data_IF_094524881939
#
_entry.id   IF_094524881939
#
_cell.length_a   1.000
_cell.length_b   1.000
_cell.length_c   1.000
_cell.angle_alpha   90.00
_cell.angle_beta   90.00
_cell.angle_gamma   90.00
#
_symmetry.space_group_name_H-M   'P 1'
#
loop_
_entity.id
_entity.type
_entity.pdbx_description
1 polymer ?
#
# COMPACT_ATOMS: atom_id res chain seq x y z
N UNK A 1 19.15 40.03 11.10
CA UNK A 1 19.01 39.02 11.46
C UNK A 1 18.59 38.69 13.00
N UNK A 2 17.55 38.24 13.69
CA UNK A 2 17.29 38.43 15.24
C UNK A 2 17.06 36.69 15.28
N UNK A 3 17.03 36.76 16.87
CA UNK A 3 17.07 35.27 17.09
C UNK A 3 15.57 35.40 16.74
N UNK A 4 14.58 36.11 17.33
CA UNK A 4 13.09 35.71 17.12
C UNK A 4 12.53 35.56 15.72
N UNK A 5 13.19 35.88 14.66
CA UNK A 5 12.76 35.88 13.34
C UNK A 5 13.25 33.98 13.09
N UNK A 6 14.31 33.41 13.64
CA UNK A 6 14.43 32.37 13.80
C UNK A 6 13.45 31.54 14.50
N UNK A 7 13.14 31.60 15.28
CA UNK A 7 11.97 31.47 16.50
C UNK A 7 10.94 31.24 15.76
N UNK A 8 10.17 32.32 15.29
CA UNK A 8 8.90 31.90 14.63
C UNK A 8 8.95 30.46 13.67
N UNK A 9 10.06 30.86 13.13
CA UNK A 9 10.33 29.52 11.84
C UNK A 9 10.28 28.48 12.03
N UNK A 10 11.07 28.02 13.06
CA UNK A 10 10.84 26.67 13.76
C UNK A 10 9.46 26.35 14.34
N UNK A 11 8.97 27.15 15.02
CA UNK A 11 7.63 26.89 15.47
C UNK A 11 6.67 26.87 14.58
N UNK A 12 6.50 27.47 13.22
CA UNK A 12 5.84 27.35 12.32
C UNK A 12 6.25 25.69 11.66
N UNK A 13 7.37 25.14 11.78
CA UNK A 13 7.66 24.22 11.24
C UNK A 13 7.48 22.93 12.14
N UNK A 14 7.18 23.10 13.79
CA UNK A 14 6.64 22.17 14.29
C UNK A 14 5.58 21.93 14.34
N UNK A 15 4.81 22.64 14.19
CA UNK A 15 3.65 22.73 13.63
C UNK A 15 2.96 21.65 12.54
N UNK A 16 3.69 22.19 11.71
CA UNK A 16 3.28 21.76 10.22
C UNK A 16 4.08 20.06 10.21
N UNK A 17 4.80 19.85 10.78
CA UNK A 17 5.66 18.62 10.87
C UNK A 17 4.52 17.83 11.94
N UNK A 18 4.00 18.29 12.87
CA UNK A 18 2.94 17.35 13.88
C UNK A 18 1.83 17.05 13.10
N UNK A 19 1.21 17.18 12.53
CA UNK A 19 0.24 17.41 11.71
C UNK A 19 0.62 16.18 10.30
N UNK A 20 1.62 16.60 9.86
CA UNK A 20 2.17 16.02 8.57
C UNK A 20 2.58 14.25 9.17
N UNK A 21 3.12 14.48 9.92
CA UNK A 21 3.89 12.83 10.64
C UNK A 21 2.86 11.82 10.61
N UNK A 22 1.50 11.85 11.42
CA UNK A 22 0.38 11.17 11.45
C UNK A 22 -0.68 10.68 10.35
N UNK A 23 -0.62 11.69 9.61
CA UNK A 23 -0.92 11.85 8.12
C UNK A 23 -0.16 11.01 7.51
N UNK A 24 1.17 11.17 7.32
CA UNK A 24 1.50 9.95 6.02
C UNK A 24 1.98 8.67 6.70
N UNK A 25 1.74 8.87 7.99
CA UNK A 25 1.90 7.19 8.51
C UNK A 25 0.90 6.43 7.65
N UNK A 26 -0.56 6.94 8.05
CA UNK A 26 -1.69 5.95 7.46
C UNK A 26 -1.70 6.59 5.88
N UNK A 27 -1.62 7.15 5.29
CA UNK A 27 -1.02 7.18 3.87
C UNK A 27 -0.35 6.03 3.24
N UNK A 28 0.32 6.09 3.64
CA UNK A 28 1.55 4.94 3.67
C UNK A 28 0.93 3.68 3.50
N UNK A 29 0.13 3.45 4.62
CA UNK A 29 -0.50 2.43 4.32
C UNK A 29 -1.81 1.97 3.79
N UNK A 30 -2.63 3.19 3.45
CA UNK A 30 -3.34 2.83 2.38
C UNK A 30 -2.86 2.39 1.01
N UNK A 31 -1.36 3.10 0.80
CA UNK A 31 -0.84 3.20 -0.66
C UNK A 31 -0.58 1.66 -0.71
N UNK A 32 -0.49 1.06 1.02
CA UNK A 32 0.13 -0.41 0.50
C UNK A 32 -1.21 -1.59 0.62
N UNK A 33 -2.02 -1.14 0.97
CA UNK A 33 -3.35 -1.50 1.02
C UNK A 33 -4.13 -1.71 -0.90
N UNK A 34 -3.95 -0.56 -1.16
CA UNK A 34 -4.29 -0.49 -2.35
C UNK A 34 -3.15 -1.24 -3.59
N UNK A 35 -2.43 -0.63 -3.17
CA UNK A 35 -0.88 -2.57 -4.33
C UNK A 35 -1.00 -3.75 -3.81
N UNK A 36 -1.82 -4.15 -2.33
CA UNK A 36 -2.06 -5.54 -2.56
C UNK A 36 -3.50 -5.36 -3.14
N UNK A 37 -4.42 -5.01 -3.48
CA UNK A 37 -5.79 -5.19 -4.03
C UNK A 37 -5.38 -5.05 -5.49
N UNK A 38 -4.69 -3.94 -5.53
CA UNK A 38 -4.33 -4.26 -7.57
C UNK A 38 -3.64 -5.38 -7.93
N UNK A 39 -2.71 -5.75 -6.80
CA UNK A 39 -2.18 -6.99 -7.30
C UNK A 39 -2.93 -8.62 -7.17
N UNK A 40 -3.73 -8.18 -6.29
CA UNK A 40 -4.70 -9.44 -6.08
C UNK A 40 -5.61 -9.40 -7.58
N UNK A 41 -6.09 -7.98 -7.93
CA UNK A 41 -7.14 -7.73 -8.64
C UNK A 41 -6.35 -8.11 -10.44
N UNK A 42 -5.01 -7.64 -10.70
CA UNK A 42 -4.33 -8.33 -11.54
C UNK A 42 -4.70 -9.69 -11.64
N UNK A 43 -4.06 -10.69 -10.65
CA UNK A 43 -4.42 -12.02 -10.93
C UNK A 43 -5.47 -12.80 -11.03
N UNK A 44 -6.83 -12.09 -10.51
CA UNK A 44 -8.15 -12.32 -10.67
C UNK A 44 -8.06 -12.22 -12.23
N UNK A 45 -7.99 -11.19 -12.58
CA UNK A 45 -7.83 -10.77 -14.26
C UNK A 45 -7.54 -12.26 -14.98
N UNK A 46 -6.22 -12.43 -14.79
CA UNK A 46 -5.37 -13.24 -15.22
C UNK A 46 -5.65 -14.32 -14.89
N UNK A 47 -6.86 -14.91 -14.18
CA UNK A 47 -6.79 -16.41 -13.80
C UNK A 47 -8.25 -16.52 -14.70
N UNK A 48 -9.19 -15.58 -14.57
CA UNK A 48 -10.62 -15.40 -15.77
C UNK A 48 -10.13 -15.30 -17.06
N UNK A 49 -9.25 -14.57 -17.81
CA UNK A 49 -8.80 -15.07 -19.54
C UNK A 49 -8.27 -16.46 -19.14
N UNK A 50 -7.44 -16.79 -18.63
CA UNK A 50 -7.54 -18.37 -18.65
C UNK A 50 -8.03 -19.76 -18.59
N UNK A 51 -9.24 -19.40 -17.81
CA UNK A 51 -10.29 -20.20 -17.60
C UNK A 51 -11.36 -19.89 -18.82
N UNK A 52 -11.33 -19.07 -19.64
CA UNK A 52 -12.12 -18.41 -20.81
C UNK A 52 -11.47 -18.99 -21.93
N UNK A 53 -9.54 -18.96 -22.36
CA UNK A 53 -9.53 -19.48 -23.07
C UNK A 53 -9.23 -21.02 -22.90
N UNK A 54 -9.41 -21.66 -22.07
CA UNK A 54 -9.24 -22.97 -21.78
C UNK A 54 -10.39 -23.68 -21.30
N UNK A 55 -11.73 -23.69 -21.98
CA UNK A 55 -12.83 -24.40 -21.77
C UNK A 55 -13.10 -24.65 -20.19
N UNK A 56 -13.15 -23.52 -19.52
CA UNK A 56 -13.18 -23.55 -18.13
C UNK A 56 -12.35 -24.29 -17.01
N UNK A 57 -11.45 -24.78 -17.93
CA UNK A 57 -10.24 -25.62 -17.06
C UNK A 57 -9.48 -24.28 -16.02
N UNK A 58 -9.43 -24.88 -14.81
CA UNK A 58 -8.87 -24.00 -14.12
C UNK A 58 -7.17 -23.98 -14.42
N UNK A 59 -6.04 -22.97 -14.24
CA UNK A 59 -4.49 -23.34 -14.25
C UNK A 59 -3.98 -24.35 -13.33
N UNK A 60 -3.50 -25.24 -13.58
CA UNK A 60 -2.58 -26.19 -12.62
C UNK A 60 -2.08 -25.84 -11.51
N UNK A 61 -2.53 -25.98 -10.50
CA UNK A 61 -1.38 -25.16 -8.70
C UNK A 61 -0.81 -26.46 -8.44
N UNK A 62 0.14 -25.85 -8.18
CA UNK A 62 1.46 -26.48 -7.36
C UNK A 62 1.65 -26.66 -6.06
N UNK A 63 0.76 -27.26 -4.98
CA UNK A 63 0.94 -27.12 -3.78
C UNK A 63 2.71 -26.84 -3.53
N UNK A 64 2.88 -25.65 -3.31
CA UNK A 64 4.16 -25.06 -1.98
C UNK A 64 3.42 -24.36 -1.11
N UNK A 65 3.73 -24.60 -0.13
CA UNK A 65 3.40 -23.60 1.17
C UNK A 65 4.07 -22.66 1.56
N UNK A 66 4.12 -21.63 2.56
CA UNK A 66 2.65 -21.15 2.54
C UNK A 66 2.53 -19.36 1.70
N UNK A 67 1.51 -19.10 0.89
CA UNK A 67 1.31 -17.57 1.16
C UNK A 67 0.77 -17.17 1.83
N UNK A 68 2.25 -16.04 2.80
CA UNK A 68 1.62 -15.55 3.84
C UNK A 68 2.04 -14.39 3.52
N UNK A 69 1.99 -13.40 1.88
CA UNK A 69 2.08 -12.91 1.42
C UNK A 69 1.47 -11.53 1.65
N UNK A 70 -0.05 -11.28 1.94
CA UNK A 70 -1.23 -10.55 2.65
C UNK A 70 -1.44 -10.38 3.78
N UNK A 71 -1.39 -11.32 4.67
CA UNK A 71 -2.12 -11.40 6.05
C UNK A 71 -1.10 -10.69 7.04
N UNK A 72 -0.01 -10.17 6.94
CA UNK A 72 0.61 -9.53 8.17
C UNK A 72 0.81 -8.09 7.70
N UNK A 73 -0.34 -7.54 7.25
CA UNK A 73 -0.31 -5.98 6.66
C UNK A 73 -1.39 -5.56 7.22
N UNK A 74 -2.08 -6.15 7.85
CA UNK A 74 -3.53 -5.85 8.74
C UNK A 74 -3.01 -5.68 10.13
#
# INVERSE_FOLDING_TARGET
FTLIELLVVIAIIAILAAILFPVFARAREKARQTSCLSNVKELTLAFLMYVDDYDEYLPPYYYSAPYRSCSRMA
#
